data_IF_749825748451
#
_entry.id   IF_749825748451
#
_cell.length_a   1.000
_cell.length_b   1.000
_cell.length_c   1.000
_cell.angle_alpha   90.00
_cell.angle_beta   90.00
_cell.angle_gamma   90.00
#
_symmetry.space_group_name_H-M   'P 1'
#
loop_
_entity.id
_entity.type
_entity.pdbx_description
1 polymer ?
#
# COMPACT_ATOMS: atom_id res chain seq x y z
N UNK A 1 4.41 -13.50 -10.90
CA UNK A 1 4.11 -12.67 -12.15
C UNK A 1 2.84 -12.25 -11.98
N UNK A 2 1.78 -12.87 -11.10
CA UNK A 2 0.68 -12.78 -10.74
C UNK A 2 0.49 -11.20 -10.06
N UNK A 3 0.71 -10.46 -9.32
CA UNK A 3 0.48 -9.43 -8.84
C UNK A 3 1.56 -8.23 -9.53
N UNK A 4 2.07 -8.20 -10.76
CA UNK A 4 2.31 -7.35 -11.28
C UNK A 4 1.59 -7.31 -12.34
N UNK A 5 0.81 -8.21 -12.56
CA UNK A 5 -0.27 -8.47 -13.92
C UNK A 5 -1.83 -7.62 -13.65
N UNK A 6 -1.63 -7.80 -12.07
CA UNK A 6 -2.58 -7.20 -11.17
C UNK A 6 -2.81 -5.70 -11.49
N UNK A 7 -1.56 -4.69 -10.73
CA UNK A 7 -1.02 -3.73 -10.75
C UNK A 7 -1.35 -3.11 -11.98
N UNK A 8 -0.85 -3.81 -13.10
CA UNK A 8 -0.86 -3.30 -14.35
C UNK A 8 -1.96 -3.05 -15.07
N UNK A 9 -2.92 -4.28 -15.01
CA UNK A 9 -4.32 -4.19 -15.19
C UNK A 9 -5.34 -2.97 -14.34
N UNK A 10 -4.79 -2.82 -13.17
CA UNK A 10 -5.66 -1.78 -12.36
C UNK A 10 -4.87 -0.86 -12.88
N UNK A 11 -3.64 0.01 -13.07
CA UNK A 11 -3.52 1.37 -13.54
C UNK A 11 -3.61 1.54 -14.75
N UNK A 12 -3.83 0.25 -15.54
CA UNK A 12 -4.72 0.72 -17.01
C UNK A 12 -5.88 0.78 -16.72
N UNK A 13 -6.94 0.46 -16.24
CA UNK A 13 -8.31 0.77 -15.63
C UNK A 13 -8.52 2.33 -15.31
N UNK A 14 -7.31 2.80 -14.18
CA UNK A 14 -7.70 4.13 -13.51
C UNK A 14 -6.54 4.82 -13.45
N UNK A 15 -6.03 5.18 -14.26
CA UNK A 15 -4.71 5.85 -14.83
C UNK A 15 -4.58 6.93 -14.52
N UNK A 16 -5.66 7.71 -13.64
CA UNK A 16 -5.34 8.92 -13.25
C UNK A 16 -4.87 9.14 -11.66
N UNK A 17 -5.67 7.56 -11.12
CA UNK A 17 -5.21 7.55 -9.67
C UNK A 17 -4.01 6.09 -9.44
N UNK A 18 -4.23 5.26 -10.44
CA UNK A 18 -2.82 4.57 -9.77
C UNK A 18 -1.64 4.19 -10.50
N UNK A 19 -0.13 4.45 -10.22
CA UNK A 19 0.78 3.51 -11.28
C UNK A 19 1.42 2.02 -10.98
N UNK A 20 1.97 1.53 -11.29
CA UNK A 20 2.38 -0.03 -11.35
C UNK A 20 4.06 0.53 -11.84
N UNK A 21 4.57 2.04 -11.52
CA UNK A 21 6.15 1.67 -12.08
C UNK A 21 6.87 2.44 -10.63
N UNK A 22 7.76 2.03 -10.71
CA UNK A 22 8.62 2.82 -9.73
C UNK A 22 8.89 4.08 -9.85
N UNK A 23 8.99 4.51 -10.93
CA UNK A 23 9.49 6.04 -10.99
C UNK A 23 8.82 7.06 -10.16
N UNK A 24 9.27 7.67 -8.83
CA UNK A 24 9.09 8.48 -8.38
C UNK A 24 8.46 9.74 -8.92
N UNK A 25 8.76 9.98 -9.80
CA UNK A 25 8.21 11.46 -10.45
C UNK A 25 6.58 11.40 -11.52
N UNK A 26 5.97 10.06 -11.32
CA UNK A 26 4.64 9.95 -11.91
C UNK A 26 4.47 9.53 -10.74
N UNK A 27 4.32 9.45 -9.86
CA UNK A 27 3.28 9.02 -8.39
C UNK A 27 2.79 10.48 -8.13
N UNK A 28 3.24 11.48 -8.36
CA UNK A 28 2.11 12.51 -8.02
C UNK A 28 0.58 12.44 -8.51
N UNK A 29 -0.21 12.83 -7.05
CA UNK A 29 -1.54 12.25 -7.15
C UNK A 29 -1.94 10.92 -7.38
N UNK A 30 -1.35 9.74 -7.56
CA UNK A 30 -1.47 8.47 -7.18
C UNK A 30 -1.25 7.28 -6.37
N UNK A 31 -1.63 6.53 -6.37
CA UNK A 31 -1.50 4.92 -5.90
C UNK A 31 -0.67 4.33 -6.70
N UNK A 32 0.76 4.55 -5.97
CA UNK A 32 1.65 3.07 -6.43
C UNK A 32 1.39 1.79 -6.39
N UNK A 33 0.92 0.94 -6.91
CA UNK A 33 0.96 -0.56 -6.17
C UNK A 33 2.33 -1.27 -6.61
N UNK A 34 2.57 -1.82 -5.03
CA UNK A 34 3.74 -2.40 -4.96
C UNK A 34 4.07 -3.54 -5.66
N UNK A 35 3.86 -4.38 -6.17
CA UNK A 35 4.21 -5.69 -6.88
C UNK A 35 4.99 -6.36 -6.41
N UNK A 36 6.24 -5.36 -6.28
CA UNK A 36 7.81 -6.06 -6.52
C UNK A 36 8.37 -6.61 -4.92
N UNK A 37 7.71 -6.65 -4.12
CA UNK A 37 7.48 -7.19 -2.85
C UNK A 37 7.18 -8.55 -2.78
N UNK A 38 6.51 -8.87 -3.76
CA UNK A 38 6.55 -10.43 -4.17
C UNK A 38 7.61 -10.97 -4.35
N UNK A 39 8.97 -10.68 -5.08
CA UNK A 39 10.37 -11.36 -5.06
C UNK A 39 10.58 -11.57 -3.55
N UNK A 40 11.47 -13.11 -3.42
CA UNK A 40 11.83 -13.51 -2.40
C UNK A 40 13.11 -12.96 -1.95
N UNK A 41 13.55 -12.10 -2.72
CA UNK A 41 14.93 -11.52 -2.32
C UNK A 41 14.57 -10.24 -1.12
N UNK A 42 12.88 -9.78 -1.35
CA UNK A 42 12.79 -8.55 -0.65
C UNK A 42 11.82 -8.87 0.85
N UNK A 43 12.43 -7.99 1.52
CA UNK A 43 11.18 -7.95 2.76
C UNK A 43 10.00 -6.99 3.11
N UNK A 44 8.94 -7.43 3.72
CA UNK A 44 8.05 -6.41 4.11
C UNK A 44 7.54 -6.56 5.75
N UNK A 45 7.65 -5.58 6.32
CA UNK A 45 7.30 -5.51 7.47
C UNK A 45 6.33 -6.21 8.11
N UNK A 46 6.54 -7.13 9.00
CA UNK A 46 5.41 -8.33 9.89
C UNK A 46 4.24 -7.77 10.02
N UNK A 47 3.12 -8.36 10.33
CA UNK A 47 1.85 -7.83 10.86
C UNK A 47 2.17 -7.49 12.53
N UNK A 48 1.63 -7.06 12.77
CA UNK A 48 1.71 -6.09 14.31
C UNK A 48 3.34 -5.99 14.74
N UNK A 49 4.48 -5.69 14.09
CA UNK A 49 5.88 -5.11 14.44
C UNK A 49 5.44 -3.48 14.64
N UNK A 50 5.93 -3.46 15.39
CA UNK A 50 6.38 -1.82 15.88
C UNK A 50 7.04 -0.93 14.73
N UNK A 51 6.66 0.33 14.72
CA UNK A 51 7.16 1.14 13.52
C UNK A 51 8.55 1.85 13.89
N UNK A 52 9.85 2.59 13.76
CA UNK A 52 10.50 3.18 14.32
C UNK A 52 10.36 4.83 13.63
N UNK A 53 9.38 5.33 14.44
CA UNK A 53 8.59 6.52 14.07
C UNK A 53 8.69 7.29 15.19
N UNK A 54 8.40 8.41 15.42
CA UNK A 54 8.22 9.40 16.48
C UNK A 54 7.28 8.73 17.46
N UNK A 55 5.82 8.40 16.76
CA UNK A 55 5.12 7.68 17.82
C UNK A 55 4.85 6.40 17.25
N UNK A 56 5.17 5.39 18.86
CA UNK A 56 4.49 3.77 19.04
C UNK A 56 3.82 3.37 17.81
N UNK A 57 3.91 3.55 16.37
CA UNK A 57 2.61 2.71 15.55
C UNK A 57 2.84 1.52 15.36
N UNK A 58 2.10 0.58 14.43
CA UNK A 58 1.80 -0.69 14.77
C UNK A 58 1.69 -1.01 13.43
N UNK A 59 2.24 -1.88 12.29
CA UNK A 59 1.57 -2.55 11.08
C UNK A 59 0.16 -3.34 11.74
N UNK A 60 -0.88 -2.43 11.75
CA UNK A 60 -1.98 -2.78 12.26
C UNK A 60 -3.04 -3.25 11.16
N UNK A 61 -3.70 -4.86 11.28
CA UNK A 61 -4.49 -5.54 10.40
C UNK A 61 -6.09 -4.53 10.50
N UNK A 62 -6.48 -4.42 10.01
CA UNK A 62 -8.09 -3.09 9.75
C UNK A 62 -8.96 -4.58 8.86
N UNK A 63 -10.03 -4.35 9.03
CA UNK A 63 -11.38 -4.60 8.43
C UNK A 63 -11.62 -3.75 7.76
N UNK A 64 -12.45 -4.38 6.94
CA UNK A 64 -12.74 -3.60 5.02
C UNK A 64 -14.11 -2.41 5.92
N UNK A 65 -14.80 -2.55 6.63
CA UNK A 65 -15.57 -1.42 7.26
C UNK A 65 -14.71 -0.65 7.95
N UNK A 66 -13.93 -0.74 8.33
CA UNK A 66 -12.53 0.34 9.08
C UNK A 66 -12.44 1.30 7.44
N UNK A 67 -12.35 0.77 6.37
CA UNK A 67 -11.74 1.65 5.41
C UNK A 67 -12.58 2.35 4.82
N UNK A 68 -14.01 1.61 4.76
CA UNK A 68 -15.51 2.01 4.10
C UNK A 68 -15.89 3.05 4.53
N UNK A 69 -15.70 3.26 6.17
CA UNK A 69 -16.57 4.43 6.99
C UNK A 69 -16.31 5.72 6.51
N UNK A 70 -15.30 6.19 5.75
CA UNK A 70 -15.57 7.86 5.38
C UNK A 70 -14.30 8.22 6.67
N UNK A 71 -14.34 8.10 7.27
CA UNK A 71 -13.64 8.50 8.80
C UNK A 71 -12.56 7.39 9.05
N UNK A 72 -11.63 7.07 7.77
CA UNK A 72 -10.24 6.70 8.14
C UNK A 72 -9.35 7.58 9.10
N UNK A 73 -9.25 7.08 10.29
CA UNK A 73 -8.46 7.34 11.29
C UNK A 73 -6.98 6.21 11.80
N UNK A 74 -6.11 7.25 12.53
CA UNK A 74 -5.17 6.80 13.07
C UNK A 74 -5.53 5.59 14.38
N UNK A 75 -5.58 4.62 14.72
CA UNK A 75 -6.15 3.62 16.00
C UNK A 75 -5.24 4.10 16.77
N UNK A 76 -5.73 5.27 17.56
CA UNK A 76 -5.64 5.93 19.32
C UNK A 76 -6.31 4.73 19.65
N UNK A 77 -5.59 4.94 20.83
CA UNK A 77 -6.71 3.77 22.25
C UNK A 77 -6.53 4.53 23.23
#
# INVERSE_FOLDING_TARGET
AVAKQIAQSLAKQTPDLVTATMKRSIRDGKVFVDWSQNSGAKTTVAPYSLRGRAEPWVAAPRSWEELGDGGLTHLHW
#
